data_IF_614872227970
#
_entry.id   IF_614872227970
#
_cell.length_a   1.000
_cell.length_b   1.000
_cell.length_c   1.000
_cell.angle_alpha   90.00
_cell.angle_beta   90.00
_cell.angle_gamma   90.00
#
_symmetry.space_group_name_H-M   'P 1'
#
loop_
_entity.id
_entity.type
_entity.pdbx_description
1 polymer ?
#
# COMPACT_ATOMS: atom_id res chain seq x y z
N UNK A 1 -40.26 62.65 -18.57
CA UNK A 1 -40.58 62.33 -17.43
C UNK A 1 -40.89 60.62 -17.05
N UNK A 2 -40.36 60.29 -16.44
CA UNK A 2 -40.10 58.63 -16.14
C UNK A 2 -41.17 58.45 -15.53
N UNK A 3 -42.02 56.94 -15.76
CA UNK A 3 -43.43 56.45 -14.84
C UNK A 3 -43.17 56.16 -13.50
N UNK A 4 -41.68 56.26 -13.55
CA UNK A 4 -40.87 55.91 -11.69
C UNK A 4 -41.27 56.32 -10.55
N UNK A 5 -41.35 57.76 -11.06
CA UNK A 5 -41.24 59.12 -10.10
C UNK A 5 -43.01 58.85 -9.56
N UNK A 6 -43.74 58.53 -10.08
CA UNK A 6 -45.48 58.99 -9.91
C UNK A 6 -45.65 57.81 -8.71
N UNK A 7 -45.18 56.72 -8.13
CA UNK A 7 -45.58 55.73 -7.47
C UNK A 7 -44.89 55.40 -6.28
N UNK A 8 -43.81 57.09 -5.89
CA UNK A 8 -43.43 56.95 -4.78
C UNK A 8 -43.99 58.03 -3.41
N UNK A 9 -45.57 58.69 -4.34
CA UNK A 9 -45.99 59.71 -3.38
C UNK A 9 -46.47 58.81 -1.94
N UNK A 10 -47.30 58.09 -1.66
CA UNK A 10 -48.04 57.28 -0.87
C UNK A 10 -47.00 56.21 0.17
N UNK A 11 -46.00 55.75 0.23
CA UNK A 11 -45.42 55.42 0.82
C UNK A 11 -45.29 55.91 1.98
N UNK A 12 -44.83 55.47 2.66
CA UNK A 12 -44.30 55.35 4.38
C UNK A 12 -42.49 56.06 4.17
N UNK A 13 -42.09 57.25 4.58
CA UNK A 13 -40.49 57.53 4.35
C UNK A 13 -39.66 56.26 4.66
N UNK A 14 -40.11 55.59 6.15
CA UNK A 14 -38.96 54.19 6.52
C UNK A 14 -39.29 53.30 5.54
N UNK A 15 -40.52 53.16 4.64
CA UNK A 15 -40.53 52.21 3.81
C UNK A 15 -39.53 52.60 2.74
N UNK A 16 -39.40 53.89 2.18
CA UNK A 16 -38.46 54.00 1.42
C UNK A 16 -36.83 53.73 1.38
N UNK A 17 -36.96 54.30 2.77
CA UNK A 17 -35.33 54.18 3.14
C UNK A 17 -35.01 52.61 3.80
N UNK A 18 -35.98 51.84 3.94
CA UNK A 18 -36.04 50.39 3.86
C UNK A 18 -35.39 49.96 2.73
N UNK A 19 -36.07 50.04 1.31
CA UNK A 19 -35.50 49.84 0.63
C UNK A 19 -34.65 50.26 -0.41
N UNK A 20 -33.93 51.32 -0.03
CA UNK A 20 -32.78 51.73 -0.54
C UNK A 20 -31.77 51.14 0.45
N UNK A 21 -32.53 50.37 1.64
CA UNK A 21 -30.96 49.67 2.13
C UNK A 21 -30.88 48.39 1.98
N UNK A 22 -32.47 47.93 1.75
CA UNK A 22 -32.36 46.81 1.13
C UNK A 22 -31.57 46.15 -0.22
N UNK A 23 -31.49 47.12 -1.30
CA UNK A 23 -31.31 47.15 -2.71
C UNK A 23 -30.21 47.10 -2.58
N UNK A 24 -29.09 47.96 -1.34
CA UNK A 24 -27.46 47.93 -0.72
C UNK A 24 -27.22 46.73 -0.37
N UNK A 25 -28.20 45.65 0.73
CA UNK A 25 -27.59 44.84 1.52
C UNK A 25 -27.52 43.66 0.68
N UNK A 26 -28.69 43.53 0.07
CA UNK A 26 -29.06 42.38 -1.03
C UNK A 26 -27.77 42.29 -1.85
N UNK A 27 -26.92 42.88 -2.97
CA UNK A 27 -26.05 42.39 -3.41
C UNK A 27 -25.16 42.05 -3.10
N UNK A 28 -24.70 42.57 -1.90
CA UNK A 28 -23.41 42.33 -0.65
C UNK A 28 -23.61 40.94 -0.03
N UNK A 29 -24.86 40.88 0.23
CA UNK A 29 -25.35 39.21 0.82
C UNK A 29 -25.41 37.91 -0.31
N UNK A 30 -25.94 38.24 -1.93
CA UNK A 30 -25.30 37.47 -2.57
C UNK A 30 -23.82 37.23 -2.94
N UNK A 31 -23.45 38.37 -2.63
CA UNK A 31 -21.89 38.07 -3.45
C UNK A 31 -20.87 37.11 -2.32
N UNK A 32 -21.50 37.73 -0.92
CA UNK A 32 -20.91 36.59 0.19
C UNK A 32 -21.15 35.18 0.31
N UNK A 33 -23.09 34.62 -0.69
CA UNK A 33 -22.90 33.76 -0.69
C UNK A 33 -22.28 32.94 -1.35
N UNK A 34 -22.19 33.47 -2.86
CA UNK A 34 -21.32 33.15 -3.97
C UNK A 34 -20.16 32.42 -3.78
N UNK A 35 -19.43 33.49 -3.05
CA UNK A 35 -18.18 32.87 -2.46
C UNK A 35 -17.66 31.81 -1.28
N UNK A 36 -18.99 31.92 -0.26
CA UNK A 36 -18.89 30.96 0.21
C UNK A 36 -19.49 29.28 -0.35
N UNK A 37 -20.20 29.45 -1.21
CA UNK A 37 -20.69 28.03 -1.79
C UNK A 37 -19.46 27.76 -3.15
N UNK A 38 -18.74 28.97 -3.85
CA UNK A 38 -17.61 27.92 -4.84
C UNK A 38 -16.29 27.96 -3.53
N UNK A 39 -15.80 28.43 -2.20
CA UNK A 39 -15.46 27.96 -1.39
C UNK A 39 -15.19 26.50 -1.08
N UNK A 40 -16.64 26.46 -0.52
CA UNK A 40 -16.89 25.04 -0.05
C UNK A 40 -16.73 23.98 -1.40
N UNK A 41 -17.34 24.69 -2.36
CA UNK A 41 -17.23 23.42 -3.77
C UNK A 41 -16.01 23.32 -4.18
N UNK A 42 -15.08 23.95 -4.06
CA UNK A 42 -13.57 24.13 -4.44
C UNK A 42 -12.40 23.18 -4.03
N UNK A 43 -12.95 23.70 -1.91
CA UNK A 43 -12.36 22.88 -0.75
C UNK A 43 -13.02 21.27 -1.00
N UNK A 44 -13.70 20.76 -1.42
CA UNK A 44 -14.22 19.51 -1.68
C UNK A 44 -13.60 18.95 -3.23
N UNK A 45 -13.56 19.18 -3.82
CA UNK A 45 -12.67 18.99 -5.48
C UNK A 45 -10.89 18.74 -4.73
N UNK A 46 -10.27 19.92 -4.12
CA UNK A 46 -9.46 19.75 -3.43
C UNK A 46 -9.13 18.38 -2.71
N UNK A 47 -9.91 18.54 -1.82
CA UNK A 47 -9.81 17.54 -0.59
C UNK A 47 -9.78 15.67 -1.25
N UNK A 48 -10.49 15.60 -2.48
CA UNK A 48 -10.94 14.70 -3.36
C UNK A 48 -9.94 14.58 -4.32
N UNK A 49 -9.13 15.08 -5.28
CA UNK A 49 -7.69 15.18 -5.64
C UNK A 49 -6.63 15.10 -4.92
N UNK A 50 -6.59 15.34 -3.94
CA UNK A 50 -5.11 15.20 -2.50
C UNK A 50 -5.71 13.80 -2.37
N UNK A 51 -6.71 13.13 -1.85
CA UNK A 51 -6.57 11.64 -1.44
C UNK A 51 -6.80 10.69 -2.62
N UNK A 52 -6.91 11.34 -4.05
CA UNK A 52 -6.76 10.31 -4.96
C UNK A 52 -5.08 10.49 -5.47
N UNK A 53 -4.38 11.13 -5.04
CA UNK A 53 -2.78 11.56 -5.21
C UNK A 53 -2.26 10.62 -4.68
N UNK A 54 -2.53 10.68 -3.43
CA UNK A 54 -2.02 9.70 -2.34
C UNK A 54 -2.33 8.64 -2.10
N UNK A 55 -3.78 8.04 -2.48
CA UNK A 55 -3.84 6.48 -3.27
C UNK A 55 -2.89 5.85 -4.17
N UNK A 56 -2.84 6.93 -5.21
CA UNK A 56 -1.67 7.09 -6.49
C UNK A 56 -0.16 6.73 -6.21
N UNK A 57 0.11 7.15 -4.90
CA UNK A 57 1.69 7.12 -4.42
C UNK A 57 1.69 5.98 -3.80
N UNK A 58 0.95 5.85 -3.05
CA UNK A 58 0.81 4.66 -1.87
C UNK A 58 1.12 3.32 -2.90
N UNK A 59 -0.23 3.47 -3.43
CA UNK A 59 -0.17 1.87 -4.96
C UNK A 59 1.21 1.96 -5.66
N UNK A 60 1.79 2.72 -6.37
CA UNK A 60 2.64 3.14 -7.05
C UNK A 60 4.04 2.53 -6.31
N UNK A 61 4.59 2.75 -4.61
CA UNK A 61 5.29 2.47 -3.79
C UNK A 61 5.06 0.74 -3.41
N UNK A 62 3.72 0.22 -3.28
CA UNK A 62 3.39 -0.88 -3.20
C UNK A 62 3.68 -1.72 -4.48
N UNK A 63 3.46 -1.31 -5.26
CA UNK A 63 3.93 -2.15 -6.59
C UNK A 63 5.17 -2.14 -6.83
N UNK A 64 6.39 -1.01 -6.57
CA UNK A 64 7.63 -0.69 -6.89
C UNK A 64 8.07 -1.96 -5.73
N UNK A 65 7.35 -2.10 -4.45
CA UNK A 65 8.07 -3.06 -3.46
C UNK A 65 8.06 -4.43 -4.25
N UNK A 66 6.92 -4.86 -4.44
CA UNK A 66 6.08 -6.41 -5.06
C UNK A 66 7.60 -6.42 -6.06
N UNK A 67 7.64 -5.87 -7.05
CA UNK A 67 8.21 -5.96 -8.10
C UNK A 67 9.73 -6.00 -8.03
N UNK A 68 10.14 -4.91 -7.35
CA UNK A 68 11.62 -5.17 -6.57
C UNK A 68 11.92 -6.83 -5.95
N UNK A 69 10.96 -7.02 -4.89
CA UNK A 69 11.08 -8.42 -4.41
C UNK A 69 10.83 -9.36 -5.34
N UNK A 70 10.26 -9.88 -6.67
CA UNK A 70 10.01 -10.31 -7.33
C UNK A 70 10.84 -10.69 -7.90
N UNK A 71 11.87 -9.35 -8.75
CA UNK A 71 13.21 -9.57 -9.18
C UNK A 71 13.98 -10.34 -8.38
N UNK A 72 14.46 -9.82 -7.17
CA UNK A 72 14.80 -10.85 -6.08
C UNK A 72 14.94 -11.95 -5.67
N UNK A 73 14.18 -12.40 -5.34
CA UNK A 73 13.43 -13.67 -5.63
C UNK A 73 13.46 -14.73 -6.33
N UNK A 74 13.31 -14.24 -7.68
CA UNK A 74 13.26 -14.61 -8.54
C UNK A 74 14.86 -14.80 -8.92
N UNK A 75 16.15 -13.91 -9.29
CA UNK A 75 16.92 -13.91 -8.78
C UNK A 75 17.94 -15.05 -8.31
N UNK A 76 17.50 -15.37 -6.79
CA UNK A 76 17.69 -16.29 -6.02
C UNK A 76 17.35 -17.59 -6.33
N UNK A 77 16.22 -17.40 -6.36
CA UNK A 77 14.88 -19.07 -6.93
C UNK A 77 16.32 -19.83 -8.60
N UNK A 78 16.69 -18.90 -9.10
CA UNK A 78 17.63 -19.52 -10.64
C UNK A 78 19.17 -19.74 -10.09
N UNK A 79 19.22 -19.41 -8.92
CA UNK A 79 20.62 -20.04 -8.30
C UNK A 79 20.28 -21.39 -6.99
N UNK A 80 19.29 -21.56 -7.03
CA UNK A 80 18.58 -22.73 -6.09
C UNK A 80 18.83 -23.81 -6.31
N UNK A 81 19.52 -25.09 -6.62
CA UNK A 81 19.13 -26.02 -7.24
C UNK A 81 18.58 -27.15 -6.05
N UNK A 82 17.44 -27.31 -5.77
CA UNK A 82 16.70 -28.41 -5.39
C UNK A 82 17.65 -29.29 -4.80
N UNK A 83 17.62 -30.21 -4.11
CA UNK A 83 18.27 -31.69 -3.99
C UNK A 83 19.72 -31.56 -3.66
N UNK A 84 20.44 -30.07 -3.38
CA UNK A 84 21.86 -30.26 -3.66
C UNK A 84 22.49 -28.76 -2.52
N UNK A 85 21.61 -28.63 -1.59
CA UNK A 85 21.57 -27.25 -0.95
C UNK A 85 21.76 -28.36 0.52
N UNK A 86 23.08 -27.96 0.68
CA UNK A 86 23.64 -28.18 1.64
C UNK A 86 23.96 -26.90 2.71
N UNK A 87 24.01 -26.95 3.65
CA UNK A 87 24.07 -26.05 4.63
C UNK A 87 25.38 -24.91 4.75
N UNK A 88 25.89 -25.03 4.23
CA UNK A 88 27.02 -24.39 3.79
C UNK A 88 26.50 -23.62 2.55
N UNK A 89 26.28 -24.10 1.21
CA UNK A 89 25.34 -23.51 0.25
C UNK A 89 24.33 -22.78 0.92
N UNK A 90 23.55 -23.23 1.48
CA UNK A 90 22.13 -22.45 2.19
C UNK A 90 22.67 -21.09 2.65
N UNK A 91 23.95 -21.09 3.57
CA UNK A 91 24.40 -19.98 4.09
C UNK A 91 25.17 -19.31 2.93
N UNK A 92 26.09 -19.78 2.70
CA UNK A 92 26.46 -18.69 0.62
C UNK A 92 25.26 -18.09 0.39
N UNK A 93 24.31 -18.88 -0.31
CA UNK A 93 22.85 -18.52 -0.86
C UNK A 93 22.60 -17.19 -0.58
N UNK A 94 22.61 -17.18 0.97
CA UNK A 94 21.89 -15.81 1.61
C UNK A 94 23.08 -14.73 2.18
N UNK A 95 24.41 -15.20 2.30
CA UNK A 95 25.32 -14.28 2.71
C UNK A 95 25.51 -13.36 1.89
N UNK A 96 25.74 -12.96 0.99
CA UNK A 96 25.86 -11.90 -0.31
C UNK A 96 25.19 -11.16 0.09
N UNK A 97 24.09 -10.85 0.91
CA UNK A 97 23.13 -10.14 0.74
C UNK A 97 23.11 -9.30 2.69
N UNK A 98 23.70 -8.37 2.86
CA UNK A 98 23.32 -7.64 3.85
C UNK A 98 22.19 -6.91 4.09
N UNK A 99 22.36 -6.42 2.44
CA UNK A 99 21.23 -5.47 1.93
C UNK A 99 19.81 -6.26 2.14
N UNK A 100 19.59 -7.02 1.73
CA UNK A 100 18.60 -8.48 2.22
C UNK A 100 17.94 -8.67 3.66
N UNK A 101 19.07 -9.19 4.31
CA UNK A 101 18.86 -8.86 5.67
C UNK A 101 17.92 -7.59 6.55
N UNK A 102 18.21 -6.57 6.06
CA UNK A 102 17.53 -5.21 6.33
C UNK A 102 16.32 -4.92 5.78
N UNK A 103 15.64 -5.57 4.68
CA UNK A 103 14.79 -5.57 3.77
C UNK A 103 13.83 -6.18 4.36
N UNK A 104 13.97 -7.62 4.56
CA UNK A 104 12.94 -8.92 5.49
C UNK A 104 13.62 -9.21 6.67
N UNK A 105 12.59 -9.57 7.36
CA UNK A 105 12.88 -10.27 8.60
C UNK A 105 13.37 -11.21 8.57
N UNK A 106 13.23 -11.96 7.20
CA UNK A 106 14.04 -13.45 7.11
C UNK A 106 13.74 -13.81 5.81
N UNK A 107 14.56 -14.66 5.30
CA UNK A 107 14.27 -15.73 4.45
C UNK A 107 14.57 -17.11 4.50
N UNK A 108 13.67 -17.80 3.81
CA UNK A 108 13.78 -19.45 3.94
C UNK A 108 13.39 -20.18 2.39
N UNK A 109 14.19 -20.96 2.05
CA UNK A 109 13.78 -22.19 1.07
C UNK A 109 13.12 -22.92 1.42
N UNK A 110 11.67 -23.57 1.24
CA UNK A 110 11.33 -24.67 1.28
C UNK A 110 11.01 -25.32 0.07
N UNK A 111 10.58 -26.82 0.28
CA UNK A 111 10.56 -28.15 -0.51
C UNK A 111 9.12 -28.16 -0.72
N UNK A 112 8.72 -29.05 -1.98
CA UNK A 112 7.49 -29.47 -2.55
C UNK A 112 6.28 -29.94 -1.09
N UNK A 113 6.60 -30.07 -0.15
CA UNK A 113 6.11 -30.56 0.97
C UNK A 113 5.53 -29.21 2.22
N UNK A 114 6.31 -27.85 1.73
CA UNK A 114 6.34 -26.90 2.34
C UNK A 114 7.71 -27.54 3.49
N UNK A 115 8.54 -28.20 3.66
CA UNK A 115 9.46 -28.19 4.77
C UNK A 115 10.71 -27.14 4.71
N UNK A 116 11.08 -26.56 5.83
CA UNK A 116 12.27 -25.68 5.44
C UNK A 116 13.36 -26.48 4.84
N UNK A 117 13.84 -26.45 3.94
CA UNK A 117 15.34 -26.82 3.70
C UNK A 117 16.62 -26.11 3.63
N UNK A 118 16.38 -24.70 3.99
CA UNK A 118 17.22 -23.49 3.79
C UNK A 118 16.88 -22.06 5.08
N UNK A 119 17.68 -21.80 5.69
CA UNK A 119 17.32 -20.56 6.49
C UNK A 119 18.26 -19.38 6.44
N UNK A 120 18.04 -17.84 6.16
CA UNK A 120 19.08 -17.25 6.46
C UNK A 120 19.15 -16.64 7.88
N UNK A 121 18.62 -17.08 8.84
CA UNK A 121 18.54 -16.79 10.22
C UNK A 121 19.41 -17.81 10.83
N UNK A 122 20.12 -17.41 11.98
CA UNK A 122 20.14 -18.41 13.24
C UNK A 122 19.41 -18.52 14.06
N UNK A 123 18.56 -18.14 14.09
CA UNK A 123 17.24 -17.98 15.07
C UNK A 123 16.41 -19.34 14.46
N UNK A 124 16.42 -20.34 15.65
CA UNK A 124 16.27 -21.76 14.94
C UNK A 124 14.76 -22.16 14.75
N UNK A 125 14.46 -22.98 14.13
CA UNK A 125 12.80 -23.71 13.67
C UNK A 125 11.46 -23.22 14.23
N UNK A 126 11.70 -22.45 15.22
CA UNK A 126 10.03 -22.36 15.49
C UNK A 126 9.49 -21.29 15.62
N UNK A 127 9.54 -20.08 14.55
CA UNK A 127 9.30 -18.95 13.87
C UNK A 127 8.64 -19.00 12.97
N UNK A 128 8.20 -20.39 11.99
CA UNK A 128 7.46 -20.74 10.78
C UNK A 128 6.22 -21.43 11.02
N UNK A 129 5.21 -20.97 11.74
CA UNK A 129 4.10 -21.57 11.62
C UNK A 129 3.38 -20.70 10.28
N UNK A 130 4.37 -19.63 9.93
CA UNK A 130 3.92 -19.68 8.16
C UNK A 130 4.47 -20.60 7.52
N UNK A 131 4.67 -21.81 7.63
CA UNK A 131 4.76 -22.79 7.05
C UNK A 131 3.03 -23.19 6.25
N UNK A 132 2.37 -22.68 7.06
CA UNK A 132 0.79 -23.84 6.49
C UNK A 132 0.27 -22.81 5.16
N UNK A 133 1.03 -21.42 5.32
CA UNK A 133 0.94 -20.42 4.15
C UNK A 133 1.79 -21.39 2.86
N UNK A 134 3.16 -21.84 3.48
CA UNK A 134 3.92 -21.92 2.53
C UNK A 134 3.55 -23.11 1.28
N UNK A 135 2.90 -24.35 1.91
CA UNK A 135 2.32 -25.38 1.50
C UNK A 135 1.06 -24.86 0.38
N UNK A 136 -0.03 -23.82 0.78
CA UNK A 136 -0.63 -23.34 0.21
C UNK A 136 -0.68 -22.54 -1.14
N UNK A 137 0.61 -21.71 -0.76
CA UNK A 137 1.29 -20.63 -1.73
C UNK A 137 1.92 -21.79 -3.03
N UNK A 138 2.47 -22.99 -2.94
CA UNK A 138 2.95 -23.56 -3.61
C UNK A 138 2.17 -24.54 -4.32
N UNK A 139 1.25 -24.95 -3.93
CA UNK A 139 0.15 -25.42 -4.68
C UNK A 139 -0.42 -24.24 -5.68
N UNK A 140 -0.74 -22.87 -5.09
CA UNK A 140 -0.83 -22.11 -5.98
C UNK A 140 -0.32 -21.24 -7.19
N UNK A 141 0.64 -22.30 -6.93
CA UNK A 141 1.75 -21.57 -8.09
C UNK A 141 1.41 -22.18 -9.33
N UNK A 142 1.60 -23.75 -9.59
CA UNK A 142 1.41 -24.02 -10.33
C UNK A 142 2.44 -23.91 -11.86
N UNK A 143 3.31 -23.86 -11.26
CA UNK A 143 4.60 -23.19 -12.08
C UNK A 143 4.93 -22.53 -12.61
N UNK A 144 3.83 -21.33 -12.40
CA UNK A 144 3.76 -19.77 -12.77
C UNK A 144 5.09 -19.58 -12.10
N UNK A 145 6.00 -18.32 -12.89
CA UNK A 145 7.34 -17.72 -12.59
C UNK A 145 7.11 -16.60 -11.72
N UNK A 146 6.04 -16.22 -11.15
CA UNK A 146 5.37 -14.97 -10.40
C UNK A 146 5.51 -14.98 -9.11
N UNK A 147 5.99 -13.82 -8.54
CA UNK A 147 5.38 -13.71 -6.97
C UNK A 147 4.33 -13.67 -6.46
N UNK A 148 4.01 -14.64 -5.18
CA UNK A 148 2.75 -15.03 -4.48
C UNK A 148 2.89 -14.48 -3.03
N UNK A 149 2.16 -13.99 -2.86
CA UNK A 149 1.90 -12.86 -1.46
C UNK A 149 0.75 -13.61 -0.76
N UNK A 150 1.48 -14.17 0.37
CA UNK A 150 0.30 -14.94 1.44
C UNK A 150 -0.38 -14.48 2.41
N UNK A 151 -1.46 -14.72 2.98
CA UNK A 151 -1.73 -14.20 4.54
C UNK A 151 -1.17 -13.68 5.62
N UNK A 152 -1.30 -12.34 5.91
CA UNK A 152 -0.37 -12.00 6.91
C UNK A 152 0.28 -12.91 8.20
N UNK A 153 1.04 -13.34 9.04
CA UNK A 153 1.61 -14.00 9.87
C UNK A 153 2.15 -13.05 10.81
N UNK A 154 2.00 -13.81 11.99
CA UNK A 154 2.61 -13.35 13.34
C UNK A 154 3.64 -14.28 13.72
N UNK A 155 4.62 -13.74 13.93
CA UNK A 155 5.77 -14.56 14.24
C UNK A 155 5.75 -14.92 16.15
N UNK A 156 5.74 -16.32 16.27
CA UNK A 156 6.01 -16.43 17.73
C UNK A 156 6.99 -15.78 18.51
N UNK A 157 8.09 -15.40 17.97
CA UNK A 157 9.32 -14.88 18.91
C UNK A 157 9.33 -13.39 18.39
N UNK A 158 9.36 -12.79 17.26
CA UNK A 158 9.57 -11.35 17.67
C UNK A 158 7.98 -10.50 17.86
N UNK A 159 6.74 -11.47 17.72
CA UNK A 159 5.59 -10.65 18.05
C UNK A 159 5.18 -9.62 16.98
N UNK A 160 6.14 -9.51 15.57
CA UNK A 160 5.64 -8.57 14.59
C UNK A 160 5.02 -9.48 13.61
N UNK A 161 4.40 -8.25 12.82
CA UNK A 161 3.46 -8.59 11.52
C UNK A 161 4.39 -8.97 10.90
N UNK A 162 4.54 -10.25 9.87
CA UNK A 162 5.08 -10.18 8.57
C UNK A 162 4.10 -10.85 7.30
N UNK A 163 4.55 -10.47 6.20
CA UNK A 163 3.53 -10.76 4.70
C UNK A 163 4.77 -11.49 4.19
N UNK A 164 4.38 -12.96 4.19
CA UNK A 164 4.68 -13.60 3.50
C UNK A 164 5.06 -13.89 1.78
N UNK A 165 6.29 -13.42 1.08
CA UNK A 165 6.48 -13.25 0.23
C UNK A 165 7.01 -14.43 -0.81
N UNK A 166 6.51 -15.54 -1.98
CA UNK A 166 7.01 -16.19 -1.88
C UNK A 166 7.10 -16.45 -3.36
N UNK A 167 8.31 -16.86 -4.40
CA UNK A 167 8.35 -16.90 -5.72
C UNK A 167 9.04 -19.02 -5.77
N UNK A 168 8.54 -19.45 -6.88
CA UNK A 168 8.65 -20.73 -7.06
C UNK A 168 10.02 -20.73 -7.42
N UNK A 169 10.40 -22.18 -7.10
CA UNK A 169 11.98 -22.76 -7.70
C UNK A 169 11.67 -23.44 -8.41
N UNK A 170 11.82 -23.89 -9.53
CA UNK A 170 12.13 -24.81 -10.77
C UNK A 170 12.56 -26.24 -10.61
N UNK A 171 12.57 -27.44 -10.53
CA UNK A 171 12.77 -28.85 -10.68
C UNK A 171 13.27 -28.75 -12.00
N UNK A 172 13.87 -29.87 -12.17
CA UNK A 172 14.55 -30.18 -13.84
C UNK A 172 13.85 -30.88 -14.30
N UNK A 173 12.30 -30.65 -14.27
CA UNK A 173 11.29 -31.14 -15.31
C UNK A 173 10.30 -30.13 -15.46
N UNK A 174 10.85 -28.90 -14.95
CA UNK A 174 10.03 -27.65 -15.12
C UNK A 174 8.98 -27.07 -14.31
N UNK A 175 8.83 -28.24 -13.17
CA UNK A 175 7.73 -28.08 -12.36
C UNK A 175 8.38 -27.13 -10.88
N UNK A 176 7.14 -26.68 -10.13
CA UNK A 176 7.75 -26.17 -9.29
C UNK A 176 8.40 -26.97 -7.59
N UNK A 177 9.42 -27.11 -7.61
CA UNK A 177 9.75 -27.97 -6.71
C UNK A 177 10.16 -27.47 -5.44
N UNK A 178 9.84 -26.23 -5.34
CA UNK A 178 9.73 -25.74 -3.71
C UNK A 178 9.48 -24.12 -3.87
N UNK A 179 9.88 -23.56 -2.80
CA UNK A 179 9.73 -21.93 -3.03
C UNK A 179 11.00 -21.20 -2.05
N UNK A 180 11.19 -20.11 -2.79
CA UNK A 180 12.07 -19.34 -1.97
C UNK A 180 10.93 -17.79 -1.26
N UNK A 181 10.69 -18.11 0.15
CA UNK A 181 9.73 -17.44 0.69
C UNK A 181 10.95 -15.98 1.57
N UNK A 182 10.41 -14.76 1.61
CA UNK A 182 10.69 -13.86 2.05
C UNK A 182 9.92 -13.32 2.77
N UNK A 183 9.95 -13.09 4.47
CA UNK A 183 9.21 -12.37 4.95
C UNK A 183 8.87 -10.81 5.29
N UNK A 184 8.89 -10.37 4.84
CA UNK A 184 8.10 -8.34 4.48
C UNK A 184 7.74 -8.27 6.03
N UNK A 185 8.70 -7.49 6.83
CA UNK A 185 8.11 -6.82 7.59
C UNK A 185 6.62 -5.67 7.67
N UNK A 186 5.52 -5.65 8.38
CA UNK A 186 4.45 -5.20 7.87
C UNK A 186 4.07 -3.90 7.92
N UNK A 187 5.13 -3.17 9.23
CA UNK A 187 5.29 -2.13 9.94
C UNK A 187 5.72 -0.76 8.67
N UNK A 188 7.13 -1.71 7.76
CA UNK A 188 7.17 -1.00 6.47
C UNK A 188 5.87 0.01 5.54
N UNK A 189 4.88 -1.09 5.52
CA UNK A 189 3.90 -0.09 4.51
C UNK A 189 2.63 0.77 5.65
N UNK A 190 3.05 0.82 7.11
CA UNK A 190 2.71 1.63 7.83
C UNK A 190 3.45 2.90 8.06
N UNK A 191 4.64 2.92 7.75
CA UNK A 191 5.34 4.11 7.95
C UNK A 191 5.35 5.12 6.35
N UNK A 192 5.16 4.65 5.18
CA UNK A 192 4.67 5.19 3.95
C UNK A 192 3.37 6.22 4.32
N UNK A 193 2.15 5.24 4.76
CA UNK A 193 0.70 6.41 5.08
C UNK A 193 1.24 7.32 6.29
N UNK A 194 1.94 6.99 7.69
CA UNK A 194 2.07 7.53 8.46
C UNK A 194 2.84 8.96 7.94
N UNK A 195 3.79 8.87 6.99
CA UNK A 195 4.80 9.99 6.62
C UNK A 195 3.74 10.91 5.53
N UNK A 196 2.80 10.30 5.25
CA UNK A 196 1.90 11.05 4.41
C UNK A 196 0.89 11.65 5.13
N UNK A 197 1.49 12.30 6.17
CA UNK A 197 0.43 13.10 7.08
C UNK A 197 -0.78 13.47 6.57
N UNK A 198 -1.55 12.52 6.38
CA UNK A 198 -2.69 13.03 6.27
C UNK A 198 -3.66 13.77 7.44
N UNK A 199 -4.27 14.88 6.95
CA UNK A 199 -4.70 15.51 8.05
C UNK A 199 -6.14 15.19 8.90
#
# INVERSE_FOLDING_TARGET
>A
MSPVQAKLGSYPIRTQLNLLVLAAVVPLFFAFAYDVYHEARTGFERAQAEALRLSLVASADAQGYFARTEQRLGDISRRVEMGNLDSARCKALFADSETIRREYAGLAVVDRDGRITCLASDESEQSIEGLTAARLMLALAEGHPRLHVGAPVRGKTMGDWTLPLAYPVRGGDGSAAGMVIAAAQLDRFQSLVAALQLP
#
